data_IF_590767141715
#
_entry.id   IF_590767141715
#
_cell.length_a   1.000
_cell.length_b   1.000
_cell.length_c   1.000
_cell.angle_alpha   90.00
_cell.angle_beta   90.00
_cell.angle_gamma   90.00
#
_symmetry.space_group_name_H-M   'P 1'
#
loop_
_entity.id
_entity.type
_entity.pdbx_description
1 polymer ?
#
# COMPACT_ATOMS: atom_id res chain seq x y z
N UNK A 1 -19.76 18.58 -0.91
CA UNK A 1 -19.59 17.29 0.38
C UNK A 1 -19.63 15.98 -0.71
N UNK A 2 -18.72 14.83 0.35
CA UNK A 2 -18.70 13.80 -0.80
C UNK A 2 -20.13 13.04 -0.61
N UNK A 3 -20.43 12.70 -1.90
CA UNK A 3 -21.46 11.55 -1.99
C UNK A 3 -20.69 9.80 -1.69
N UNK A 4 -21.66 9.44 -0.94
CA UNK A 4 -21.36 7.65 -0.20
C UNK A 4 -22.54 6.98 -1.12
N UNK A 5 -22.24 5.91 -1.34
CA UNK A 5 -22.87 5.09 -2.07
C UNK A 5 -22.62 3.84 -1.39
N UNK A 6 -23.31 2.84 -0.86
CA UNK A 6 -22.89 1.48 0.55
C UNK A 6 -23.31 0.60 -0.78
N UNK A 7 -22.76 -0.93 -1.17
CA UNK A 7 -22.92 -1.92 -1.65
C UNK A 7 -23.63 -2.40 -0.81
N UNK A 8 -24.07 -3.79 -1.98
CA UNK A 8 -24.21 -4.87 -1.14
C UNK A 8 -23.88 -5.90 -0.26
N UNK A 9 -22.44 -5.73 -1.00
CA UNK A 9 -21.20 -6.50 -0.38
C UNK A 9 -20.55 -5.78 0.76
N UNK A 10 -21.01 -4.46 1.28
CA UNK A 10 -20.49 -3.70 2.17
C UNK A 10 -19.62 -2.48 1.71
N UNK A 11 -18.79 -2.85 0.21
CA UNK A 11 -17.92 -1.93 0.22
C UNK A 11 -18.78 -0.12 -0.09
N UNK A 12 -18.21 0.62 0.47
CA UNK A 12 -18.68 2.29 0.38
C UNK A 12 -17.96 2.35 -0.93
N UNK A 13 -18.57 3.63 -1.68
CA UNK A 13 -17.89 4.48 -2.37
C UNK A 13 -18.21 5.62 -2.16
N UNK A 14 -16.99 6.38 -1.78
CA UNK A 14 -17.21 7.75 -1.90
C UNK A 14 -16.58 8.77 -2.77
N UNK A 15 -17.56 9.77 -3.23
CA UNK A 15 -17.12 9.85 -4.55
C UNK A 15 -17.06 12.15 -4.29
N UNK A 16 -16.21 12.83 -4.74
CA UNK A 16 -16.24 14.29 -4.64
C UNK A 16 -16.43 14.61 -5.77
N UNK A 17 -17.09 15.11 -6.73
CA UNK A 17 -16.92 15.95 -8.19
C UNK A 17 -16.20 17.32 -7.96
N UNK A 18 -15.68 17.56 -8.84
CA UNK A 18 -14.55 19.18 -8.56
C UNK A 18 -14.64 19.34 -10.11
N UNK A 19 -15.77 20.29 -10.26
CA UNK A 19 -16.56 20.60 -12.19
C UNK A 19 -14.85 21.25 -12.42
N UNK A 20 -14.38 21.90 -11.57
CA UNK A 20 -13.26 23.04 -12.11
C UNK A 20 -11.93 22.35 -12.11
N UNK A 21 -12.04 21.15 -12.21
CA UNK A 21 -10.51 19.89 -12.37
C UNK A 21 -10.66 18.97 -13.38
N UNK A 22 -9.12 19.06 -14.26
CA UNK A 22 -9.26 18.22 -15.25
C UNK A 22 -8.55 17.05 -15.07
N UNK A 23 -8.03 16.94 -13.57
CA UNK A 23 -7.72 15.44 -12.95
C UNK A 23 -9.08 14.73 -12.37
N UNK A 24 -8.32 13.20 -12.17
CA UNK A 24 -9.08 12.43 -11.56
C UNK A 24 -8.22 11.83 -10.31
N UNK A 25 -8.50 11.25 -8.97
CA UNK A 25 -7.74 10.72 -8.24
C UNK A 25 -8.69 9.52 -7.82
N UNK A 26 -8.60 7.80 -8.06
CA UNK A 26 -8.91 7.31 -7.88
C UNK A 26 -8.20 6.49 -6.28
N UNK A 27 -8.61 6.07 -5.38
CA UNK A 27 -7.91 5.05 -4.24
C UNK A 27 -8.78 4.34 -3.82
N UNK A 28 -8.32 3.11 -3.07
CA UNK A 28 -8.72 1.95 -2.63
C UNK A 28 -8.45 2.09 -1.43
N UNK A 29 -9.35 2.11 -0.12
CA UNK A 29 -8.62 2.15 1.57
C UNK A 29 -9.58 1.00 1.97
N UNK A 30 -8.23 0.04 2.52
CA UNK A 30 -8.29 -0.69 3.50
C UNK A 30 -8.52 -0.56 5.26
N UNK A 31 -9.61 -1.02 5.70
CA UNK A 31 -9.03 -0.65 7.42
C UNK A 31 -8.85 -1.87 8.08
N UNK A 32 -7.46 -1.47 7.32
CA UNK A 32 -5.99 -2.65 7.97
C UNK A 32 -4.43 -2.19 7.60
N UNK A 33 -4.04 -2.17 8.79
CA UNK A 33 -2.61 -1.88 8.88
C UNK A 33 -1.76 -2.05 9.75
N UNK A 34 -1.08 -1.91 10.27
CA UNK A 34 0.61 -3.09 10.99
C UNK A 34 -0.25 -3.03 12.51
N UNK A 35 -0.86 -2.29 13.09
CA UNK A 35 -1.59 -2.66 13.97
C UNK A 35 -2.56 -3.91 14.40
N UNK A 36 -3.07 -4.10 13.25
CA UNK A 36 -4.18 -5.54 13.14
C UNK A 36 -3.12 -6.49 13.04
N UNK A 37 -1.94 -7.11 12.97
CA UNK A 37 -1.29 -7.94 12.87
C UNK A 37 -0.44 -8.57 13.96
N UNK A 38 -0.74 -9.68 14.36
CA UNK A 38 0.42 -10.77 15.18
C UNK A 38 1.86 -10.36 15.01
N UNK A 39 2.07 -10.93 16.19
CA UNK A 39 3.96 -10.77 16.55
C UNK A 39 4.97 -11.62 15.18
N UNK A 40 3.81 -12.86 14.56
CA UNK A 40 4.40 -13.56 14.07
C UNK A 40 4.54 -12.95 12.32
N UNK A 41 3.50 -11.80 12.31
CA UNK A 41 2.92 -11.49 10.55
C UNK A 41 3.43 -9.94 11.01
N UNK A 42 4.35 -9.39 11.36
CA UNK A 42 4.70 -8.19 12.03
C UNK A 42 4.98 -7.36 10.40
N UNK A 43 4.79 -6.65 9.82
CA UNK A 43 4.94 -6.07 8.74
C UNK A 43 4.47 -6.89 7.47
N UNK A 44 3.69 -7.48 7.41
CA UNK A 44 2.61 -8.74 6.44
C UNK A 44 1.78 -7.38 5.46
N UNK A 45 1.22 -5.68 6.42
CA UNK A 45 0.32 -5.11 5.58
C UNK A 45 1.54 -4.18 5.16
N UNK A 46 2.20 -3.88 4.84
CA UNK A 46 3.41 -2.96 4.04
C UNK A 46 4.02 -4.21 3.12
N UNK A 47 4.30 -5.45 3.46
CA UNK A 47 4.68 -6.28 2.64
C UNK A 47 3.96 -6.30 1.35
N UNK A 48 2.87 -6.90 1.70
CA UNK A 48 1.57 -6.94 0.70
C UNK A 48 1.34 -5.64 -0.11
N UNK A 49 1.85 -4.70 0.47
CA UNK A 49 1.36 -3.24 -0.02
C UNK A 49 2.50 -3.06 -1.44
N UNK A 50 3.93 -3.28 -0.98
CA UNK A 50 5.14 -3.73 -2.29
C UNK A 50 4.44 -4.52 -3.18
N UNK A 51 4.26 -5.68 -2.24
CA UNK A 51 3.97 -6.63 -3.58
C UNK A 51 3.16 -6.68 -4.65
N UNK A 52 2.17 -5.79 -4.37
CA UNK A 52 0.85 -5.19 -4.79
C UNK A 52 1.43 -4.70 -6.62
N UNK A 53 2.45 -4.17 -6.55
CA UNK A 53 3.44 -3.35 -7.18
C UNK A 53 4.15 -4.42 -8.44
N UNK A 54 4.11 -5.65 -7.77
CA UNK A 54 5.31 -6.48 -8.72
C UNK A 54 5.02 -7.25 -9.72
N UNK A 55 3.71 -7.36 -9.93
CA UNK A 55 2.54 -8.12 -10.90
C UNK A 55 1.37 -8.76 -10.99
N UNK A 56 0.12 -8.42 -11.74
CA UNK A 56 -0.75 -9.43 -11.53
C UNK A 56 -1.10 -10.54 -12.30
N UNK A 57 -1.69 -11.57 -12.51
CA UNK A 57 -2.31 -12.11 -13.40
C UNK A 57 -1.50 -11.97 -15.06
N UNK A 58 -2.31 -10.51 -15.38
CA UNK A 58 -2.22 -10.28 -16.66
C UNK A 58 -1.08 -9.46 -16.58
N UNK A 59 -0.74 -8.40 -16.04
CA UNK A 59 0.61 -7.62 -16.09
C UNK A 59 1.93 -8.11 -15.01
N UNK A 60 3.09 -7.25 -16.28
CA UNK A 60 4.34 -8.03 -15.23
C UNK A 60 4.38 -6.03 -14.13
N UNK A 61 5.30 -6.35 -13.25
CA UNK A 61 5.47 -4.37 -12.61
C UNK A 61 5.37 -3.50 -13.54
N UNK A 62 6.59 -4.12 -15.00
CA UNK A 62 6.92 -2.84 -15.58
C UNK A 62 5.49 -2.26 -16.52
N UNK A 63 4.34 -3.05 -17.15
CA UNK A 63 3.19 -2.97 -17.83
C UNK A 63 2.25 -2.24 -16.86
N UNK A 64 2.33 -2.17 -15.36
CA UNK A 64 1.77 -1.38 -14.48
C UNK A 64 2.01 -0.10 -14.53
N UNK A 65 3.24 0.04 -13.96
CA UNK A 65 4.04 1.32 -14.34
C UNK A 65 3.41 2.09 -15.45
N UNK A 66 3.81 1.64 -16.66
CA UNK A 66 4.23 2.03 -18.03
C UNK A 66 2.32 2.44 -18.45
N UNK A 67 1.10 1.39 -18.05
CA UNK A 67 -0.01 1.81 -17.97
C UNK A 67 -0.50 2.49 -17.34
N UNK A 68 0.39 3.81 -16.32
CA UNK A 68 -0.16 4.54 -15.64
C UNK A 68 0.19 5.56 -15.63
N UNK A 69 1.71 5.71 -15.67
CA UNK A 69 2.80 6.89 -15.66
C UNK A 69 3.05 7.21 -17.30
N UNK A 70 2.87 6.46 -18.20
CA UNK A 70 3.00 6.47 -19.85
C UNK A 70 1.88 7.56 -20.29
N UNK A 71 0.95 7.25 -19.19
CA UNK A 71 -0.01 8.34 -19.73
C UNK A 71 -0.16 9.80 -18.89
N UNK A 72 1.40 10.17 -18.07
CA UNK A 72 0.72 11.24 -17.17
C UNK A 72 0.74 10.72 -15.67
N UNK A 73 0.30 9.56 -15.36
CA UNK A 73 -0.49 9.48 -13.88
C UNK A 73 0.49 9.45 -13.42
N UNK A 74 -0.18 8.86 -12.24
CA UNK A 74 0.46 8.47 -11.14
C UNK A 74 0.19 7.83 -10.25
N UNK A 75 1.24 6.79 -9.96
CA UNK A 75 0.61 5.50 -9.07
C UNK A 75 1.32 5.63 -7.73
N UNK A 76 0.34 5.16 -6.73
CA UNK A 76 1.20 5.09 -5.17
C UNK A 76 0.68 4.36 -4.24
N UNK A 77 1.02 3.84 -3.47
CA UNK A 77 0.18 3.27 -1.85
C UNK A 77 1.07 3.82 -0.73
N UNK A 78 0.40 3.56 0.60
CA UNK A 78 1.02 3.96 1.76
C UNK A 78 0.11 2.89 2.69
N UNK A 79 1.41 2.53 3.61
CA UNK A 79 1.06 1.75 4.84
C UNK A 79 0.78 2.73 6.02
N UNK A 80 -0.38 2.45 6.90
CA UNK A 80 -0.13 3.37 8.23
C UNK A 80 -0.65 2.17 9.43
N UNK A 81 -0.74 2.39 10.83
CA UNK A 81 -1.15 1.65 12.03
C UNK A 81 -2.16 1.28 11.76
N UNK A 82 -3.34 1.75 10.76
CA UNK A 82 -4.83 1.21 10.71
C UNK A 82 -5.79 1.26 9.57
N UNK A 83 -4.42 1.76 8.67
CA UNK A 83 -5.06 1.58 6.73
C UNK A 83 -4.24 1.30 6.57
N UNK A 84 -4.48 0.91 5.26
CA UNK A 84 -3.36 1.04 3.67
C UNK A 84 -4.27 1.21 2.62
N UNK A 85 -3.98 2.17 1.66
CA UNK A 85 -4.14 3.12 0.66
C UNK A 85 -3.45 2.98 -0.65
N UNK A 86 -4.22 2.77 -1.44
CA UNK A 86 -3.69 2.27 -3.28
C UNK A 86 -4.15 3.06 -3.96
N UNK A 87 -3.50 4.16 -4.80
CA UNK A 87 -4.40 5.40 -5.11
C UNK A 87 -3.60 5.77 -6.69
N UNK A 88 -3.98 6.11 -7.53
CA UNK A 88 -3.71 6.32 -8.61
C UNK A 88 -4.60 8.10 -9.00
N UNK A 89 -3.34 8.75 -9.53
CA UNK A 89 -4.11 10.05 -10.08
C UNK A 89 -3.36 10.13 -11.50
N UNK A 90 -5.11 10.72 -12.07
CA UNK A 90 -4.57 11.24 -13.65
C UNK A 90 -5.30 12.18 -14.44
N UNK A 91 -4.70 12.52 -15.41
CA UNK A 91 -6.47 13.44 -16.50
C UNK A 91 -7.76 13.02 -15.99
N UNK A 92 -8.64 13.32 -16.14
CA UNK A 92 -9.98 12.97 -16.17
C UNK A 92 -10.73 11.51 -16.95
N UNK A 93 -10.75 11.92 -17.84
CA UNK A 93 -11.03 10.67 -19.36
C UNK A 93 -9.81 9.53 -19.17
N UNK A 94 -9.01 9.23 -18.49
CA UNK A 94 -8.41 8.13 -17.89
C UNK A 94 -8.65 7.65 -17.31
N UNK A 95 -9.61 7.87 -16.38
CA UNK A 95 -10.67 7.31 -15.12
C UNK A 95 -10.64 5.79 -15.53
N UNK A 96 -11.15 5.48 -16.77
CA UNK A 96 -11.08 3.47 -17.26
C UNK A 96 -10.00 2.73 -16.59
N UNK A 97 -8.43 3.78 -17.05
CA UNK A 97 -7.26 2.95 -17.31
C UNK A 97 -7.05 3.15 -15.92
N UNK A 98 -7.17 4.01 -15.12
CA UNK A 98 -6.82 3.95 -13.54
C UNK A 98 -7.37 2.96 -12.86
N UNK A 99 -8.70 2.85 -12.78
CA UNK A 99 -9.83 1.90 -12.33
C UNK A 99 -9.48 0.61 -12.42
N UNK A 100 -9.24 0.66 -13.83
CA UNK A 100 -8.68 -1.10 -14.56
C UNK A 100 -7.77 -1.60 -14.11
N UNK A 101 -6.35 -0.91 -13.94
CA UNK A 101 -5.01 -1.23 -13.41
C UNK A 101 -5.09 -1.10 -11.61
N UNK A 102 -5.62 -0.19 -11.34
CA UNK A 102 -5.57 -0.30 -9.89
C UNK A 102 -6.58 -1.80 -9.26
N UNK A 103 -7.90 -2.03 -9.78
CA UNK A 103 -7.96 -3.07 -9.78
C UNK A 103 -7.75 -4.38 -10.17
N UNK A 104 -7.16 -4.63 -11.29
CA UNK A 104 -6.56 -5.96 -11.58
C UNK A 104 -5.30 -5.99 -10.13
N UNK A 105 -4.50 -5.01 -10.17
CA UNK A 105 -3.41 -4.90 -8.64
C UNK A 105 -4.41 -5.42 -7.53
N UNK A 106 -5.04 -4.77 -7.64
CA UNK A 106 -5.38 -5.35 -5.99
C UNK A 106 -6.33 -6.79 -5.84
N UNK A 107 -7.11 -7.16 -7.04
CA UNK A 107 -7.84 -7.93 -6.73
C UNK A 107 -6.78 -9.77 -7.15
N UNK A 108 -5.97 -9.30 -8.46
CA UNK A 108 -4.69 -10.38 -8.84
C UNK A 108 -3.79 -10.03 -9.16
N UNK A 109 -3.10 -9.70 -8.28
CA UNK A 109 -1.53 -9.83 -7.80
C UNK A 109 -1.43 -11.45 -7.89
N UNK A 110 -0.44 -12.15 -8.03
CA UNK A 110 0.26 -13.11 -8.22
C UNK A 110 1.00 -13.29 -7.17
N UNK A 111 1.54 -12.56 -6.12
CA UNK A 111 2.93 -12.79 -5.41
C UNK A 111 3.89 -13.87 -5.97
N UNK A 112 4.81 -13.44 -6.94
CA UNK A 112 5.43 -14.93 -7.03
C UNK A 112 6.83 -14.63 -6.42
N UNK A 113 7.36 -16.04 -5.94
CA UNK A 113 7.92 -16.68 -4.99
C UNK A 113 9.25 -15.79 -5.53
N UNK A 114 9.76 -14.97 -6.43
CA UNK A 114 10.82 -14.87 -6.71
C UNK A 114 10.56 -13.08 -6.46
N UNK A 115 9.71 -12.68 -6.57
CA UNK A 115 8.85 -11.02 -6.03
C UNK A 115 9.34 -10.97 -4.39
N UNK A 116 8.58 -12.05 -3.87
CA UNK A 116 8.84 -12.10 -2.76
C UNK A 116 10.02 -12.04 -1.90
N UNK A 117 10.75 -13.42 -2.24
CA UNK A 117 12.31 -13.00 -2.02
C UNK A 117 13.14 -11.91 -1.92
N UNK A 118 13.13 -11.07 -3.35
CA UNK A 118 13.26 -10.19 -3.54
C UNK A 118 12.74 -8.75 -2.75
N UNK A 119 12.11 -8.27 -2.40
CA UNK A 119 10.97 -7.78 -1.56
C UNK A 119 10.74 -7.59 -0.47
N UNK A 120 11.47 -8.86 0.29
CA UNK A 120 11.88 -8.73 1.52
C UNK A 120 13.06 -8.18 1.87
N UNK A 121 13.82 -8.16 1.16
CA UNK A 121 15.43 -7.69 1.10
C UNK A 121 15.50 -6.01 0.96
N UNK A 122 14.56 -5.88 0.09
CA UNK A 122 14.37 -4.27 -0.57
C UNK A 122 13.74 -3.63 1.15
N UNK A 123 12.45 -4.59 1.62
CA UNK A 123 12.24 -3.96 2.84
C UNK A 123 12.66 -3.84 3.82
N UNK A 124 13.85 -4.83 4.30
CA UNK A 124 14.99 -4.64 5.17
C UNK A 124 16.18 -3.58 4.72
N UNK A 125 16.28 -3.56 3.83
CA UNK A 125 17.42 -2.11 3.22
C UNK A 125 16.18 -0.92 3.82
N UNK A 126 14.95 -0.43 3.12
CA UNK A 126 14.82 0.41 3.61
C UNK A 126 13.93 0.80 5.09
N UNK A 127 13.84 -0.52 5.80
CA UNK A 127 14.07 -0.19 7.22
C UNK A 127 15.60 0.50 7.84
N UNK A 128 16.98 0.03 7.20
CA UNK A 128 18.16 0.28 7.39
C UNK A 128 18.10 1.94 7.20
N UNK A 129 17.28 2.08 5.96
CA UNK A 129 17.66 3.90 5.65
C UNK A 129 16.77 4.56 6.44
N UNK A 130 15.44 4.01 7.20
CA UNK A 130 15.18 4.81 8.11
C UNK A 130 15.50 4.99 9.49
N UNK A 131 16.04 3.89 10.32
CA UNK A 131 17.54 3.93 10.90
C UNK A 131 18.40 4.82 10.82
N UNK A 132 18.60 5.42 10.02
CA UNK A 132 19.51 6.44 9.52
C UNK A 132 19.11 7.59 9.83
N UNK A 133 18.25 7.89 9.58
CA UNK A 133 17.19 9.06 9.53
C UNK A 133 16.83 9.23 10.89
N UNK A 134 17.65 10.56 11.97
CA UNK A 134 16.97 10.83 12.68
C UNK A 134 15.80 10.85 13.42
N UNK A 135 15.27 11.70 12.73
CA UNK A 135 13.79 12.48 12.39
C UNK A 135 12.74 11.12 12.74
N UNK A 136 12.84 10.40 11.86
CA UNK A 136 12.13 8.74 11.71
C UNK A 136 12.60 8.13 12.82
N UNK A 137 13.62 7.55 12.96
CA UNK A 137 13.87 7.03 14.33
C UNK A 137 13.58 7.71 15.30
N UNK A 138 12.97 9.19 15.99
CA UNK A 138 13.16 8.92 16.88
C UNK A 138 11.51 9.01 17.39
N UNK A 139 11.04 9.31 16.09
CA UNK A 139 9.14 9.16 15.97
C UNK A 139 8.98 7.49 16.52
N UNK A 140 9.52 6.53 16.12
CA UNK A 140 9.57 4.72 15.75
C UNK A 140 9.80 4.65 17.47
N UNK A 141 11.30 5.21 17.97
CA UNK A 141 11.78 4.82 19.49
C UNK A 141 9.92 5.46 20.22
N UNK A 142 9.43 6.83 20.18
CA UNK A 142 8.37 7.70 20.89
C UNK A 142 7.55 6.25 20.86
N UNK A 143 6.87 5.80 19.43
CA UNK A 143 6.12 5.21 19.38
C UNK A 143 6.21 3.56 20.18
N UNK A 144 7.64 3.12 20.17
CA UNK A 144 7.42 1.93 20.94
C UNK A 144 7.69 2.57 22.83
N UNK A 145 8.14 3.81 22.66
CA UNK A 145 7.85 3.83 24.24
C UNK A 145 6.61 4.60 25.02
N UNK A 146 5.75 4.58 24.19
CA UNK A 146 4.49 5.36 24.51
C UNK A 146 3.10 4.18 24.72
N UNK A 147 3.78 2.94 23.43
CA UNK A 147 2.46 1.88 23.46
C UNK A 147 3.62 0.39 23.77
N UNK A 148 4.33 -0.07 25.02
CA UNK A 148 5.14 -0.98 25.51
C UNK A 148 4.43 -2.22 25.36
N UNK A 149 4.31 -3.12 24.57
CA UNK A 149 4.31 -4.74 24.13
C UNK A 149 2.61 -3.95 23.40
N UNK A 150 2.23 -2.99 22.79
CA UNK A 150 1.21 -3.07 22.32
C UNK A 150 1.09 -2.74 20.48
N UNK A 151 0.56 -3.42 19.50
CA UNK A 151 0.40 -2.98 18.24
C UNK A 151 0.97 -2.42 17.51
N UNK A 152 0.58 -0.60 18.18
CA UNK A 152 0.31 0.44 17.87
C UNK A 152 2.51 0.82 18.32
N UNK A 153 2.91 0.45 18.96
CA UNK A 153 4.18 0.47 19.04
C UNK A 153 5.35 0.42 18.28
N UNK A 154 4.27 -0.79 17.26
CA UNK A 154 5.29 -1.35 16.16
C UNK A 154 5.99 -0.63 15.07
N UNK A 155 7.18 -1.26 14.00
CA UNK A 155 7.53 -0.52 13.15
C UNK A 155 6.39 -0.88 12.47
N UNK A 156 5.91 -0.09 11.44
CA UNK A 156 5.24 -0.47 10.15
C UNK A 156 5.63 -1.36 9.25
N UNK A 157 6.83 -1.26 8.90
CA UNK A 157 8.09 -2.69 8.07
C UNK A 157 8.10 -4.08 8.72
N UNK A 158 8.04 -4.13 10.42
CA UNK A 158 7.97 -5.20 11.28
C UNK A 158 9.41 -5.34 10.88
N UNK A 159 10.16 -6.60 11.29
CA UNK A 159 11.52 -6.72 12.16
C UNK A 159 11.75 -7.93 11.16
N UNK A 160 13.16 -7.78 10.91
CA UNK A 160 13.82 -8.88 9.98
C UNK A 160 13.60 -10.30 10.11
N UNK A 161 12.98 -10.43 11.79
CA UNK A 161 13.02 -11.71 11.81
C UNK A 161 11.31 -11.88 11.35
N UNK A 162 10.62 -11.38 11.52
CA UNK A 162 9.38 -11.45 11.01
C UNK A 162 9.33 -11.36 9.76
N UNK A 163 9.50 -10.86 8.77
CA UNK A 163 9.88 -10.71 7.23
C UNK A 163 10.54 -11.68 7.02
N UNK A 164 11.18 -12.63 7.33
CA UNK A 164 11.86 -13.77 7.15
C UNK A 164 10.71 -14.91 7.27
N UNK A 165 9.96 -14.76 8.25
CA UNK A 165 8.90 -15.48 8.29
C UNK A 165 7.58 -15.58 7.26
N UNK A 166 7.50 -14.70 6.58
CA UNK A 166 6.21 -13.69 5.96
C UNK A 166 6.52 -14.62 4.88
N UNK A 167 5.77 -15.86 4.07
CA UNK A 167 5.24 -16.84 3.14
C UNK A 167 4.18 -16.35 2.38
N UNK A 168 4.13 -16.53 1.34
CA UNK A 168 2.58 -16.47 0.10
C UNK A 168 1.39 -17.30 0.79
#
# INVERSE_FOLDING_TARGET
MPQLTRLPNGLTIATAEMPNMASVCLGVWVEVGSRYENDAQAGASHFIEHLLFKGTRQRTARQISEAVEGLGGYLNAYTSEDHTCFYAKARADRFPDLLDVLMDMFLNSRFAPADIAKEREVIKEERASYQDQPQHLVQELLNETLWPGHPLGRAIEGTPRSLDGLNR
#
